data_IF_212188390524
#
_entry.id   IF_212188390524
#
_cell.length_a   1.000
_cell.length_b   1.000
_cell.length_c   1.000
_cell.angle_alpha   90.00
_cell.angle_beta   90.00
_cell.angle_gamma   90.00
#
_symmetry.space_group_name_H-M   'P 1'
#
loop_
_entity.id
_entity.type
_entity.pdbx_description
1 polymer ?
#
# COMPACT_ATOMS: atom_id res chain seq x y z
N UNK A 1 -3.01 -6.81 -2.57
CA UNK A 1 -3.95 -7.80 -3.49
C UNK A 1 -3.16 -9.02 -3.27
N UNK A 2 -1.90 -8.99 -4.16
CA UNK A 2 -1.17 -10.18 -4.24
C UNK A 2 -0.94 -10.94 -2.66
N UNK A 3 -0.14 -10.06 -1.58
CA UNK A 3 0.53 -10.43 -0.52
C UNK A 3 -0.72 -11.02 0.26
N UNK A 4 -2.06 -10.80 0.33
CA UNK A 4 -2.72 -10.47 1.51
C UNK A 4 -3.07 -12.27 1.93
N UNK A 5 -2.59 -12.28 2.95
CA UNK A 5 -2.55 -13.78 3.87
C UNK A 5 -1.42 -14.67 3.30
N UNK A 6 -0.59 -14.31 2.73
CA UNK A 6 0.86 -14.93 2.17
C UNK A 6 2.11 -14.30 2.46
N UNK A 7 2.73 -15.03 2.71
CA UNK A 7 4.85 -15.32 3.06
C UNK A 7 4.95 -14.08 2.08
N UNK A 8 5.71 -12.86 2.53
CA UNK A 8 6.58 -12.02 1.63
C UNK A 8 7.21 -12.85 0.60
N UNK A 9 8.06 -14.19 0.93
CA UNK A 9 8.58 -14.37 -0.01
C UNK A 9 7.82 -15.22 -1.10
N UNK A 10 6.65 -15.59 -1.00
CA UNK A 10 5.55 -15.67 -1.67
C UNK A 10 4.93 -14.82 -2.43
N UNK A 11 4.78 -13.68 -2.12
CA UNK A 11 4.41 -12.66 -2.59
C UNK A 11 5.33 -12.04 -3.53
N UNK A 12 6.79 -12.06 -3.14
CA UNK A 12 7.47 -11.70 -4.47
C UNK A 12 7.62 -12.21 -5.44
N UNK A 13 8.14 -13.83 -5.25
CA UNK A 13 7.63 -14.83 -6.63
C UNK A 13 6.20 -14.66 -7.05
N UNK A 14 5.44 -14.55 -6.12
CA UNK A 14 4.05 -13.99 -7.67
C UNK A 14 4.09 -12.97 -8.41
N UNK A 15 4.20 -11.78 -8.04
CA UNK A 15 5.14 -10.88 -8.64
C UNK A 15 5.73 -11.02 -9.69
N UNK A 16 7.20 -11.30 -9.36
CA UNK A 16 8.33 -11.96 -10.57
C UNK A 16 7.79 -12.65 -11.55
N UNK A 17 6.73 -14.16 -11.02
CA UNK A 17 6.37 -14.56 -12.47
C UNK A 17 5.15 -14.09 -13.36
N UNK A 18 4.60 -12.95 -12.82
CA UNK A 18 3.27 -11.94 -13.27
C UNK A 18 4.46 -10.82 -14.23
N UNK A 19 5.56 -10.21 -14.13
CA UNK A 19 6.45 -9.64 -14.26
C UNK A 19 7.04 -9.98 -15.73
N UNK A 20 7.89 -11.74 -15.88
CA UNK A 20 8.45 -12.14 -16.30
C UNK A 20 7.73 -12.81 -17.18
N UNK A 21 6.12 -12.95 -17.39
CA UNK A 21 5.07 -12.88 -18.56
C UNK A 21 4.44 -11.99 -19.11
N UNK A 22 4.52 -10.95 -18.57
CA UNK A 22 3.29 -10.14 -19.06
C UNK A 22 3.96 -9.13 -18.76
N UNK A 23 5.28 -8.72 -18.31
CA UNK A 23 5.93 -7.17 -18.38
C UNK A 23 7.03 -6.91 -19.52
N UNK A 24 6.93 -5.84 -19.64
CA UNK A 24 8.06 -5.25 -20.25
C UNK A 24 9.29 -5.79 -20.34
N UNK A 25 10.90 -6.16 -20.99
CA UNK A 25 11.65 -6.14 -20.43
C UNK A 25 12.59 -4.71 -20.87
N UNK A 26 13.19 -4.82 -19.73
CA UNK A 26 13.93 -3.35 -19.79
C UNK A 26 15.33 -3.52 -19.15
N UNK A 27 16.26 -3.28 -20.13
CA UNK A 27 17.87 -2.95 -19.70
C UNK A 27 18.10 -1.65 -19.08
N UNK A 28 18.93 -2.26 -17.69
CA UNK A 28 20.20 -0.99 -17.14
C UNK A 28 20.82 -1.45 -16.91
N UNK A 29 22.19 -0.54 -17.50
CA UNK A 29 23.34 -1.13 -17.25
C UNK A 29 23.69 -2.87 -17.93
N UNK A 30 23.50 -2.78 -18.66
CA UNK A 30 23.43 -4.19 -19.02
C UNK A 30 23.24 -5.87 -18.86
N UNK A 31 22.04 -5.57 -18.31
CA UNK A 31 20.77 -6.24 -17.24
C UNK A 31 19.45 -6.20 -17.98
N UNK A 32 19.13 -7.80 -17.93
CA UNK A 32 17.65 -7.41 -18.57
C UNK A 32 16.81 -7.85 -17.45
N UNK A 33 15.83 -6.49 -17.13
CA UNK A 33 14.89 -7.24 -15.93
C UNK A 33 13.59 -7.12 -16.62
N UNK A 34 12.96 -7.88 -16.46
CA UNK A 34 11.08 -7.87 -16.06
C UNK A 34 10.05 -6.70 -15.65
N UNK A 35 9.67 -6.19 -15.99
CA UNK A 35 9.11 -4.69 -15.37
C UNK A 35 8.22 -5.20 -14.95
N UNK A 36 6.99 -4.75 -13.99
CA UNK A 36 5.63 -5.34 -13.45
C UNK A 36 4.51 -4.72 -14.61
N UNK A 37 3.75 -5.76 -15.10
CA UNK A 37 2.71 -5.31 -16.29
C UNK A 37 2.32 -3.91 -16.12
N UNK A 38 1.65 -3.20 -17.25
CA UNK A 38 1.11 -1.70 -16.98
C UNK A 38 -0.64 -2.48 -17.07
N UNK A 39 -1.12 -1.99 -16.15
CA UNK A 39 -3.23 -1.66 -16.20
C UNK A 39 -3.30 -3.00 -17.39
N UNK A 40 -3.07 -2.10 -18.59
CA UNK A 40 -3.43 -2.24 -19.57
C UNK A 40 -3.23 -4.47 -20.07
N UNK A 41 -1.92 -4.48 -20.00
CA UNK A 41 -1.44 -6.06 -20.22
C UNK A 41 -2.33 -7.17 -19.33
N UNK A 42 -2.69 -6.34 -18.12
CA UNK A 42 -2.97 -7.33 -16.92
C UNK A 42 -4.65 -7.23 -16.97
N UNK A 43 -5.21 -6.83 -17.83
CA UNK A 43 -6.55 -6.91 -18.65
C UNK A 43 -6.40 -7.57 -19.59
N UNK A 44 -5.48 -7.57 -20.85
CA UNK A 44 -5.65 -8.17 -22.23
C UNK A 44 -5.07 -9.74 -21.33
N UNK A 45 -4.20 -10.21 -20.47
CA UNK A 45 -3.71 -11.16 -20.44
C UNK A 45 -4.39 -12.68 -20.36
N UNK A 46 -4.51 -13.43 -20.39
CA UNK A 46 -5.59 -14.90 -20.53
C UNK A 46 -5.62 -15.47 -19.16
N UNK A 47 -4.47 -15.36 -18.14
CA UNK A 47 -4.31 -15.74 -17.10
C UNK A 47 -3.04 -14.92 -16.31
N UNK A 48 -3.67 -15.20 -14.76
CA UNK A 48 -2.39 -14.44 -14.04
C UNK A 48 -1.65 -15.25 -13.22
N UNK A 49 -2.59 -16.37 -13.04
CA UNK A 49 -1.80 -16.97 -12.33
C UNK A 49 -1.90 -17.00 -11.37
N UNK A 50 -2.92 -16.51 -10.92
CA UNK A 50 -3.56 -16.32 -9.51
C UNK A 50 -5.06 -17.02 -9.17
N UNK A 51 -5.41 -17.34 -7.86
CA UNK A 51 -6.87 -17.45 -7.49
C UNK A 51 -7.56 -16.75 -8.48
N UNK A 52 -8.91 -17.55 -9.19
CA UNK A 52 -9.42 -16.81 -9.43
C UNK A 52 -10.17 -15.06 -8.86
N UNK A 53 -10.86 -15.56 -7.72
CA UNK A 53 -11.21 -14.20 -7.21
C UNK A 53 -9.83 -13.23 -6.75
N UNK A 54 -8.61 -13.47 -6.48
CA UNK A 54 -7.74 -12.40 -6.62
C UNK A 54 -7.40 -11.93 -8.21
N UNK A 55 -7.50 -12.77 -8.97
CA UNK A 55 -7.59 -12.47 -10.63
C UNK A 55 -8.59 -11.26 -10.85
N UNK A 56 -9.61 -11.45 -10.43
CA UNK A 56 -10.53 -10.49 -10.14
C UNK A 56 -10.27 -9.31 -9.64
N UNK A 57 -9.46 -9.21 -8.58
CA UNK A 57 -9.48 -8.29 -7.85
C UNK A 57 -8.47 -7.63 -8.86
N UNK A 58 -7.22 -8.13 -9.01
CA UNK A 58 -6.49 -7.40 -9.96
C UNK A 58 -6.44 -6.78 -10.80
N UNK A 59 -7.47 -6.98 -11.84
CA UNK A 59 -8.40 -6.92 -13.26
C UNK A 59 -9.35 -5.41 -12.96
N UNK A 60 -9.98 -5.58 -11.25
CA UNK A 60 -10.60 -4.60 -11.06
C UNK A 60 -9.98 -3.62 -10.76
N UNK A 61 -8.71 -3.57 -10.12
CA UNK A 61 -7.51 -2.36 -9.56
C UNK A 61 -7.23 -2.06 -11.04
N UNK A 62 -6.38 -2.88 -12.34
CA UNK A 62 -5.98 -2.16 -13.66
C UNK A 62 -7.11 -1.55 -13.91
N UNK A 63 -8.49 -2.02 -14.01
CA UNK A 63 -9.89 -1.21 -14.34
C UNK A 63 -10.10 0.45 -13.97
N UNK A 64 -9.49 0.26 -12.69
CA UNK A 64 -10.12 1.60 -11.51
C UNK A 64 -8.54 2.74 -12.05
N UNK A 65 -7.27 1.77 -12.27
CA UNK A 65 -5.73 2.64 -12.32
C UNK A 65 -6.52 3.33 -14.01
N UNK A 66 -6.56 2.88 -15.37
CA UNK A 66 -6.89 3.10 -16.55
C UNK A 66 -8.27 4.17 -16.13
N UNK A 67 -9.09 4.38 -15.33
CA UNK A 67 -10.51 5.32 -15.39
C UNK A 67 -10.08 6.31 -14.42
N UNK A 68 -8.34 6.60 -14.33
CA UNK A 68 -8.25 7.43 -13.29
C UNK A 68 -8.04 7.31 -11.78
N UNK A 69 -8.68 6.64 -11.51
CA UNK A 69 -9.27 6.09 -9.55
C UNK A 69 -8.04 5.91 -9.09
N UNK A 70 -7.09 5.27 -9.62
CA UNK A 70 -5.54 5.17 -8.68
C UNK A 70 -4.31 5.98 -8.94
N UNK A 71 -4.38 7.51 -10.16
CA UNK A 71 -3.63 8.26 -10.24
C UNK A 71 -3.21 9.13 -8.68
N UNK A 72 -2.14 9.40 -8.57
CA UNK A 72 -1.30 10.66 -7.63
C UNK A 72 -2.17 11.48 -7.37
N UNK A 73 -2.69 12.29 -8.84
CA UNK A 73 -3.15 13.51 -8.74
C UNK A 73 -4.81 13.29 -8.21
N UNK A 74 -5.42 12.37 -8.44
CA UNK A 74 -6.77 12.07 -8.20
C UNK A 74 -7.12 11.81 -6.81
N UNK A 75 -5.71 10.72 -6.04
CA UNK A 75 -5.99 10.81 -4.32
C UNK A 75 -5.90 11.44 -3.93
N UNK A 76 -4.57 12.61 -4.39
CA UNK A 76 -4.56 13.79 -3.41
C UNK A 76 -4.86 14.67 -3.25
N UNK A 77 -5.82 14.70 -4.53
CA UNK A 77 -7.01 16.15 -4.71
C UNK A 77 -8.55 15.84 -3.28
N UNK A 78 -8.48 15.02 -2.96
CA UNK A 78 -9.64 14.34 -2.02
C UNK A 78 -8.97 14.73 -0.49
N UNK A 79 -9.86 14.71 0.33
CA UNK A 79 -9.62 14.75 1.78
C UNK A 79 -9.16 13.12 1.55
N UNK A 80 -8.32 13.13 2.82
CA UNK A 80 -7.66 11.64 2.99
C UNK A 80 -8.72 10.76 3.43
N UNK A 81 -9.81 11.52 3.92
CA UNK A 81 -11.09 10.16 4.46
C UNK A 81 -11.72 9.72 3.14
N UNK A 82 -12.07 10.70 2.33
CA UNK A 82 -12.76 10.64 1.17
C UNK A 82 -11.52 9.74 0.63
N UNK A 83 -10.25 9.47 0.23
CA UNK A 83 -9.71 8.72 -0.80
C UNK A 83 -9.72 7.72 -0.11
N UNK A 84 -9.40 7.31 1.16
CA UNK A 84 -9.44 6.03 1.99
C UNK A 84 -10.81 5.52 1.42
N UNK A 85 -11.91 5.63 1.75
CA UNK A 85 -13.24 5.21 1.41
C UNK A 85 -13.52 5.15 -0.34
N UNK A 86 -13.34 6.01 -1.26
CA UNK A 86 -12.80 5.34 -2.89
C UNK A 86 -12.36 4.17 -2.66
N UNK A 87 -10.88 4.16 -2.22
CA UNK A 87 -10.07 2.86 -2.24
C UNK A 87 -10.90 1.93 -1.70
N UNK A 88 -11.32 1.60 -0.99
CA UNK A 88 -12.33 0.84 0.09
C UNK A 88 -13.37 0.22 -0.84
N UNK A 89 -13.85 1.68 -1.49
CA UNK A 89 -14.82 0.59 -3.00
C UNK A 89 -14.53 -0.45 -3.74
N UNK A 90 -13.03 -0.29 -4.07
CA UNK A 90 -12.24 -1.53 -4.71
C UNK A 90 -12.39 -2.95 -4.60
N UNK A 91 -12.55 -3.84 -5.30
CA UNK A 91 -12.63 -5.05 -4.86
C UNK A 91 -11.35 -5.53 -4.60
N UNK A 92 -11.80 -6.10 -3.41
CA UNK A 92 -10.65 -6.58 -2.46
C UNK A 92 -10.04 -5.61 -1.10
N UNK A 93 -10.20 -3.94 -1.95
CA UNK A 93 -8.78 -2.98 -1.10
C UNK A 93 -9.79 -3.01 0.26
N UNK A 94 -8.87 -4.23 1.31
CA UNK A 94 -9.49 -3.75 2.75
C UNK A 94 -8.65 -2.04 3.09
N UNK A 95 -9.23 -1.97 4.38
CA UNK A 95 -8.18 -0.38 5.28
C UNK A 95 -7.46 -0.32 5.13
N UNK A 96 -6.23 -1.57 5.29
CA UNK A 96 -5.08 -1.49 5.71
C UNK A 96 -4.52 -1.72 4.15
N UNK A 97 -4.84 -1.97 3.30
CA UNK A 97 -4.63 -1.57 1.83
C UNK A 97 -4.70 -0.41 1.11
N UNK A 98 -5.95 0.34 1.40
CA UNK A 98 -6.53 1.63 1.10
C UNK A 98 -5.06 2.14 1.38
N UNK A 99 -4.87 1.92 2.81
CA UNK A 99 -3.75 2.88 3.66
C UNK A 99 -2.62 3.09 2.67
N UNK A 100 -2.19 1.52 2.75
CA UNK A 100 -0.87 1.53 1.92
C UNK A 100 -0.82 2.58 0.39
N UNK A 101 -2.23 2.25 -0.39
CA UNK A 101 -2.55 2.79 -1.73
C UNK A 101 -2.17 4.49 -1.66
N UNK A 102 -3.48 4.81 -0.53
CA UNK A 102 -2.97 6.18 -0.54
C UNK A 102 -1.19 6.94 0.00
N UNK A 103 -0.62 6.08 1.19
CA UNK A 103 0.30 6.84 1.53
C UNK A 103 1.91 6.56 0.88
N UNK A 104 1.75 4.98 0.24
CA UNK A 104 2.91 4.73 -0.72
C UNK A 104 3.07 4.62 -2.11
N UNK A 105 1.36 4.44 -2.26
CA UNK A 105 1.36 4.59 -3.63
C UNK A 105 1.30 5.77 -4.31
N UNK A 106 -0.04 6.32 -3.70
CA UNK A 106 0.03 8.10 -3.97
C UNK A 106 0.97 9.51 -3.70
N UNK A 107 1.68 9.25 -2.39
CA UNK A 107 2.35 9.89 -1.83
C UNK A 107 1.51 10.55 -1.02
N UNK A 108 0.60 10.41 -0.52
CA UNK A 108 -0.20 11.54 0.35
C UNK A 108 0.30 11.87 1.34
N UNK A 109 0.72 12.92 1.88
CA UNK A 109 1.44 13.85 2.63
C UNK A 109 0.57 13.57 4.04
N UNK A 110 -0.63 13.77 4.04
CA UNK A 110 -1.50 13.73 5.11
C UNK A 110 -2.13 12.91 5.20
N UNK A 111 -1.50 11.76 5.58
CA UNK A 111 -3.13 10.29 5.81
C UNK A 111 -2.16 9.63 6.53
N UNK A 112 -3.23 9.19 8.09
CA UNK A 112 -2.27 8.28 8.74
C UNK A 112 -2.90 6.66 9.25
N UNK A 113 -1.60 5.80 8.93
CA UNK A 113 -2.21 4.10 8.67
C UNK A 113 -2.99 3.82 10.11
N UNK A 114 -4.35 4.33 9.89
CA UNK A 114 -4.85 4.06 11.31
C UNK A 114 -5.62 2.92 11.74
N UNK A 115 -4.66 1.74 10.73
CA UNK A 115 -4.85 0.13 11.08
C UNK A 115 -3.89 -0.95 10.70
N UNK A 116 -2.60 -0.17 11.31
CA UNK A 116 -1.28 -0.74 12.34
C UNK A 116 -0.99 -0.99 13.00
N UNK A 117 -0.98 -2.44 13.79
CA UNK A 117 -0.78 -2.50 14.81
C UNK A 117 0.71 -2.19 15.34
N UNK A 118 1.69 -2.50 14.33
CA UNK A 118 3.27 -2.24 14.80
C UNK A 118 3.30 -0.67 14.94
N UNK A 119 2.68 0.29 14.21
CA UNK A 119 3.10 1.55 14.22
C UNK A 119 2.11 1.74 15.47
N UNK A 120 0.89 1.11 16.21
CA UNK A 120 0.82 1.20 17.32
C UNK A 120 1.20 1.37 18.76
N UNK A 121 2.06 -0.33 18.35
CA UNK A 121 3.01 -0.57 19.38
C UNK A 121 4.40 0.49 19.48
N UNK A 122 4.58 1.18 18.07
CA UNK A 122 6.04 2.03 18.16
C UNK A 122 5.71 3.15 19.21
N UNK A 123 3.89 3.89 18.75
CA UNK A 123 3.83 5.17 19.17
C UNK A 123 3.59 4.64 20.59
N UNK A 124 3.13 4.01 21.28
CA UNK A 124 2.54 3.20 22.87
C UNK A 124 3.93 4.00 23.12
N UNK A 125 5.05 3.17 22.98
CA UNK A 125 6.59 2.94 23.60
C UNK A 125 7.18 4.50 23.39
N UNK A 126 7.15 5.58 22.14
CA UNK A 126 7.72 6.48 21.99
C UNK A 126 7.19 7.39 22.69
N UNK A 127 5.24 7.61 23.10
CA UNK A 127 4.56 8.09 24.21
C UNK A 127 4.67 8.21 25.45
N UNK A 128 5.12 6.63 26.05
CA UNK A 128 4.81 6.29 27.11
C UNK A 128 3.20 5.94 27.14
N UNK A 129 2.25 5.32 26.66
CA UNK A 129 1.01 5.25 26.42
C UNK A 129 0.62 4.28 26.95
N UNK A 130 -0.50 3.52 28.28
CA UNK A 130 -0.82 2.11 28.58
C UNK A 130 -0.91 1.30 27.07
N UNK A 131 -0.74 0.24 27.83
CA UNK A 131 -1.22 -1.28 26.47
C UNK A 131 -2.11 -1.37 25.71
N UNK A 132 -3.51 -0.84 26.77
CA UNK A 132 -4.61 -0.74 26.43
C UNK A 132 -5.41 0.43 25.68
N UNK A 133 -4.50 1.17 25.14
CA UNK A 133 -5.15 2.22 24.43
C UNK A 133 -5.46 2.26 23.12
N UNK A 134 -6.84 2.81 23.23
CA UNK A 134 -7.58 2.33 21.72
C UNK A 134 -6.97 2.87 20.35
N UNK A 135 -7.43 2.19 19.49
CA UNK A 135 -6.96 2.82 18.35
C UNK A 135 -7.44 4.05 17.67
N UNK A 136 -8.44 4.16 18.60
CA UNK A 136 -8.94 5.61 18.22
C UNK A 136 -8.09 7.14 18.82
N UNK A 137 -7.29 6.84 19.51
CA UNK A 137 -6.30 7.62 20.31
C UNK A 137 -5.16 8.16 19.86
N UNK A 138 -4.55 6.95 19.39
CA UNK A 138 -3.31 7.40 18.21
C UNK A 138 -3.83 7.74 16.85
N UNK A 139 -4.81 7.67 16.50
CA UNK A 139 -5.68 8.94 15.19
C UNK A 139 -5.89 10.10 15.99
N UNK A 140 -6.43 10.74 16.77
CA UNK A 140 -6.33 12.12 17.85
C UNK A 140 -4.57 11.99 17.91
N UNK A 141 -3.54 11.55 18.07
CA UNK A 141 -2.79 11.88 18.65
C UNK A 141 -1.81 12.61 17.30
N UNK A 142 -2.18 11.59 15.92
CA UNK A 142 -1.42 11.81 15.00
C UNK A 142 -2.28 13.17 14.38
N UNK A 143 -3.16 14.43 14.33
CA UNK A 143 -4.00 15.18 14.09
C UNK A 143 -2.66 16.18 14.45
N UNK A 144 -2.03 16.45 15.59
CA UNK A 144 -0.86 16.80 16.17
C UNK A 144 0.22 17.10 14.64
N UNK A 145 0.16 16.20 13.83
CA UNK A 145 1.07 16.03 13.16
C UNK A 145 1.10 16.57 11.41
N UNK A 146 -0.42 17.07 11.61
CA UNK A 146 -0.62 17.89 10.33
C UNK A 146 -0.06 18.57 9.59
N UNK A 147 0.19 18.89 8.32
CA UNK A 147 -0.34 18.35 7.12
C UNK A 147 0.72 17.46 6.75
N UNK A 148 1.62 16.55 7.99
CA UNK A 148 2.61 15.21 7.38
C UNK A 148 2.39 14.03 8.36
N UNK A 149 1.74 14.00 8.61
CA UNK A 149 1.28 12.58 9.25
C UNK A 149 1.97 11.47 8.86
N UNK A 150 1.94 10.92 7.55
CA UNK A 150 2.45 9.90 6.33
C UNK A 150 3.96 9.71 6.85
N UNK A 151 4.92 11.02 6.94
CA UNK A 151 6.08 11.65 7.06
C UNK A 151 6.05 11.06 8.41
N UNK A 152 5.63 11.74 9.39
CA UNK A 152 5.62 11.35 11.10
C UNK A 152 5.76 9.43 11.05
N UNK A 153 4.45 9.13 10.81
CA UNK A 153 4.50 7.84 10.47
C UNK A 153 5.55 6.79 9.83
N UNK A 154 5.50 7.34 8.84
CA UNK A 154 7.41 6.67 8.27
C UNK A 154 8.59 7.17 9.10
N UNK A 155 8.40 7.98 9.66
CA UNK A 155 10.21 8.38 10.87
C UNK A 155 9.98 7.73 11.72
N UNK A 156 8.85 7.38 12.72
CA UNK A 156 9.02 6.61 13.80
C UNK A 156 8.96 5.39 13.29
N UNK A 157 8.60 4.45 12.17
CA UNK A 157 9.08 3.29 11.82
C UNK A 157 10.70 3.59 11.69
N UNK A 158 11.14 4.08 10.41
CA UNK A 158 12.23 4.35 10.74
C UNK A 158 12.83 4.30 11.74
N UNK A 159 13.09 4.71 12.92
CA UNK A 159 13.71 4.91 13.96
C UNK A 159 13.89 3.42 15.08
N UNK A 160 12.72 2.77 14.91
CA UNK A 160 12.73 1.60 15.12
C UNK A 160 13.12 0.56 14.38
N UNK A 161 13.50 0.59 13.23
CA UNK A 161 14.41 -0.04 12.54
C UNK A 161 16.22 -0.05 12.77
N UNK A 162 16.28 1.08 13.01
CA UNK A 162 17.56 1.42 13.33
C UNK A 162 17.70 1.07 14.85
N UNK A 163 17.04 1.03 16.20
CA UNK A 163 17.27 0.67 17.37
C UNK A 163 17.07 -0.58 17.74
N UNK A 164 16.67 -1.40 16.40
CA UNK A 164 16.58 -3.49 16.92
C UNK A 164 17.90 -3.69 16.23
N UNK A 165 18.74 -2.93 15.59
CA UNK A 165 20.48 -3.06 14.92
C UNK A 165 21.17 -2.92 15.87
N UNK A 166 21.45 -2.42 17.03
CA UNK A 166 22.60 -3.03 17.97
C UNK A 166 21.87 -3.69 18.94
#
# INVERSE_FOLDING_TARGET
MIVQRSSMLIAARIKQRIAERHGARVTVDGHTFAAFPPPVSLLEADALGLPAQKEEWVRGLARAALDGVLTTEHLRSLAPEEALAELRALPGVGPFSAGLILIRGAGAPDAFPGDEPRLFGILREAYGLPEDTPPASYRRLAEAWRPYRSWASFLFRAISYGAAGE
#
